data_IF_983086501499
#
_entry.id   IF_983086501499
#
_cell.length_a   1.000
_cell.length_b   1.000
_cell.length_c   1.000
_cell.angle_alpha   90.00
_cell.angle_beta   90.00
_cell.angle_gamma   90.00
#
_symmetry.space_group_name_H-M   'P 1'
#
loop_
_entity.id
_entity.type
_entity.pdbx_description
1 polymer ?
#
# COMPACT_ATOMS: atom_id res chain seq x y z
N UNK A 1 2.48 -24.31 -18.82
CA UNK A 1 1.39 -24.30 -18.42
C UNK A 1 1.01 -23.58 -16.99
N UNK A 2 0.35 -22.17 -17.48
CA UNK A 2 -0.15 -21.27 -15.95
C UNK A 2 -1.09 -20.77 -16.60
N UNK A 3 -1.78 -20.26 -16.52
CA UNK A 3 -3.47 -20.04 -16.65
C UNK A 3 -3.55 -18.86 -16.96
N UNK A 4 -3.64 -17.64 -17.87
CA UNK A 4 -4.01 -16.68 -18.26
C UNK A 4 -4.99 -16.00 -17.80
N UNK A 5 -4.58 -15.21 -16.69
CA UNK A 5 -5.37 -14.49 -15.92
C UNK A 5 -6.11 -14.14 -16.96
N UNK A 6 -7.56 -13.82 -16.51
CA UNK A 6 -8.88 -12.79 -17.76
C UNK A 6 -8.55 -11.54 -17.05
N UNK A 7 -8.81 -10.76 -18.14
CA UNK A 7 -8.69 -9.49 -17.79
C UNK A 7 -9.24 -8.60 -16.53
N UNK A 8 -10.61 -9.54 -16.26
CA UNK A 8 -11.46 -9.15 -15.09
C UNK A 8 -10.30 -9.43 -13.69
N UNK A 9 -9.19 -10.49 -13.37
CA UNK A 9 -8.73 -10.74 -12.81
C UNK A 9 -7.89 -9.92 -12.83
N UNK A 10 -7.34 -9.26 -13.90
CA UNK A 10 -6.37 -7.80 -13.53
C UNK A 10 -7.32 -6.93 -13.24
N UNK A 11 -8.35 -6.43 -13.57
CA UNK A 11 -8.88 -5.02 -13.42
C UNK A 11 -8.83 -5.00 -11.52
N UNK A 12 -9.72 -6.26 -10.95
CA UNK A 12 -10.00 -6.72 -9.70
C UNK A 12 -8.58 -6.37 -8.65
N UNK A 13 -6.95 -6.92 -9.72
CA UNK A 13 -6.33 -7.09 -8.68
C UNK A 13 -5.82 -5.47 -8.80
N UNK A 14 -6.17 -4.55 -9.78
CA UNK A 14 -5.89 -3.44 -10.02
C UNK A 14 -6.38 -2.25 -8.92
N UNK A 15 -7.95 -2.75 -8.73
CA UNK A 15 -8.74 -2.25 -8.05
C UNK A 15 -8.64 -1.85 -6.46
N UNK A 16 -7.85 -3.50 -6.42
CA UNK A 16 -7.22 -3.59 -4.34
C UNK A 16 -6.64 -2.21 -4.37
N UNK A 17 -5.84 -1.90 -5.07
CA UNK A 17 -4.65 -0.54 -4.89
C UNK A 17 -5.82 0.60 -4.18
N UNK A 18 -6.55 0.83 -5.34
CA UNK A 18 -7.47 1.82 -5.03
C UNK A 18 -8.68 1.68 -3.72
N UNK A 19 -9.32 0.57 -3.55
CA UNK A 19 -10.33 0.14 -3.20
C UNK A 19 -10.46 -1.11 -2.74
N UNK A 20 -9.22 -1.77 -2.05
CA UNK A 20 -9.44 -3.68 -1.61
C UNK A 20 -10.41 -4.32 -1.10
N UNK A 21 -11.59 -3.56 -0.70
CA UNK A 21 -12.99 -3.95 0.06
C UNK A 21 -13.48 -4.39 -0.87
N UNK A 22 -13.25 -3.95 -2.26
CA UNK A 22 -13.87 -3.97 -3.57
C UNK A 22 -13.47 -5.70 -3.91
N UNK A 23 -12.61 -6.27 -3.95
CA UNK A 23 -12.18 -7.51 -4.07
C UNK A 23 -12.21 -8.36 -3.09
N UNK A 24 -12.26 -7.83 -1.96
CA UNK A 24 -12.56 -8.90 -1.05
C UNK A 24 -13.87 -8.93 -0.52
N UNK A 25 -15.18 -8.33 -1.44
CA UNK A 25 -16.51 -8.78 -1.13
C UNK A 25 -17.01 -9.11 -2.59
N UNK A 26 -15.83 -9.31 -3.84
CA UNK A 26 -16.47 -9.79 -5.01
C UNK A 26 -16.28 -11.18 -4.85
N UNK A 27 -16.95 -12.10 -5.94
CA UNK A 27 -16.97 -13.09 -6.71
C UNK A 27 -15.27 -13.90 -6.40
N UNK A 28 -14.46 -12.56 -6.67
CA UNK A 28 -12.97 -12.91 -7.18
C UNK A 28 -12.06 -12.79 -6.08
N UNK A 29 -12.91 -12.85 -4.75
CA UNK A 29 -11.75 -13.01 -3.84
C UNK A 29 -10.93 -13.86 -3.70
N UNK A 30 -11.28 -15.35 -3.96
CA UNK A 30 -10.63 -16.76 -3.94
C UNK A 30 -9.87 -17.10 -4.69
N UNK A 31 -9.59 -16.11 -5.93
CA UNK A 31 -8.73 -15.99 -6.86
C UNK A 31 -7.28 -15.46 -6.29
N UNK A 32 -6.10 -17.04 -6.82
CA UNK A 32 -4.86 -16.23 -5.95
C UNK A 32 -3.99 -15.33 -6.46
N UNK A 33 -4.52 -14.46 -7.44
CA UNK A 33 -3.75 -13.39 -7.93
C UNK A 33 -4.53 -12.15 -7.39
N UNK A 34 -5.93 -12.49 -7.74
CA UNK A 34 -6.82 -11.29 -7.27
C UNK A 34 -6.62 -10.88 -5.43
N UNK A 35 -6.16 -12.14 -5.21
CA UNK A 35 -5.91 -12.53 -3.33
C UNK A 35 -4.48 -12.01 -2.99
N UNK A 36 -3.97 -11.90 -3.54
CA UNK A 36 -2.46 -11.66 -3.71
C UNK A 36 -1.90 -9.95 -3.55
N UNK A 37 -2.85 -9.52 -4.69
CA UNK A 37 -2.56 -8.43 -5.01
C UNK A 37 -4.15 -7.50 -3.82
N UNK A 38 -4.45 -8.21 -3.29
CA UNK A 38 -5.61 -7.59 -2.19
C UNK A 38 -5.18 -7.75 -0.67
N UNK A 39 -4.39 -8.80 -0.30
CA UNK A 39 -3.55 -8.43 1.10
C UNK A 39 -2.49 -7.62 0.53
N UNK A 40 -1.74 -7.73 -0.61
CA UNK A 40 -0.70 -6.52 -0.40
C UNK A 40 -0.88 -5.39 -0.22
N UNK A 41 -2.56 -4.67 -0.65
CA UNK A 41 -3.09 -3.10 -0.90
C UNK A 41 -3.51 -3.29 0.87
N UNK A 42 -3.93 -4.31 1.23
CA UNK A 42 -4.35 -4.12 2.52
C UNK A 42 -3.09 -4.05 3.36
N UNK A 43 -1.90 -4.66 3.32
CA UNK A 43 -0.86 -4.10 3.88
C UNK A 43 -0.15 -2.41 4.11
N UNK A 44 -0.38 -2.28 2.62
CA UNK A 44 0.16 -1.16 2.84
C UNK A 44 -0.64 -0.03 3.16
N UNK A 45 -2.26 -0.11 3.35
CA UNK A 45 -3.06 0.41 3.96
C UNK A 45 -2.73 0.60 5.44
N UNK A 46 -2.32 -0.65 6.30
CA UNK A 46 -1.81 -0.67 7.56
C UNK A 46 -1.02 0.06 7.73
N UNK A 47 0.30 -0.06 6.65
CA UNK A 47 1.63 0.26 6.88
C UNK A 47 1.13 1.89 6.71
N UNK A 48 0.56 2.30 6.03
CA UNK A 48 0.36 3.76 5.98
C UNK A 48 -0.09 4.64 6.74
N UNK A 49 -1.16 3.88 7.65
CA UNK A 49 -1.91 4.17 8.94
C UNK A 49 -1.00 4.43 10.18
N UNK A 50 0.02 3.53 10.35
CA UNK A 50 1.18 3.29 11.34
C UNK A 50 1.82 4.12 11.20
N UNK A 51 2.51 4.85 9.87
CA UNK A 51 3.06 5.63 9.48
C UNK A 51 2.68 7.09 9.42
N UNK A 52 1.58 7.17 9.42
CA UNK A 52 0.48 8.80 9.94
C UNK A 52 0.55 8.94 10.88
N UNK A 53 0.31 7.57 12.05
CA UNK A 53 0.17 7.91 13.74
C UNK A 53 1.30 8.37 14.12
N UNK A 54 2.43 7.56 13.57
CA UNK A 54 4.08 7.76 14.05
C UNK A 54 4.00 9.87 13.73
N UNK A 55 3.81 10.04 12.80
CA UNK A 55 3.51 11.38 11.82
C UNK A 55 3.21 12.23 12.88
N UNK A 56 2.05 12.03 13.02
CA UNK A 56 0.89 13.02 14.03
C UNK A 56 1.49 13.29 14.87
N UNK A 57 2.23 11.65 15.85
CA UNK A 57 2.73 11.88 17.30
C UNK A 57 3.87 12.84 17.36
N UNK A 58 5.01 12.44 16.85
CA UNK A 58 5.84 13.58 16.68
C UNK A 58 5.52 14.90 15.99
N UNK A 59 4.37 15.63 15.43
CA UNK A 59 3.79 16.71 14.85
C UNK A 59 3.21 17.51 16.29
N UNK A 60 3.17 16.64 17.10
CA UNK A 60 2.30 16.90 18.32
C UNK A 60 3.70 17.78 18.98
N UNK A 61 4.60 17.24 19.47
CA UNK A 61 6.12 17.20 19.95
C UNK A 61 6.60 18.41 19.86
N UNK A 62 6.56 18.28 18.44
CA UNK A 62 7.65 19.52 17.71
C UNK A 62 7.01 20.90 17.93
N UNK A 63 5.99 20.99 17.68
CA UNK A 63 4.76 21.99 18.10
C UNK A 63 4.59 22.63 19.86
N UNK A 64 4.56 21.53 20.35
CA UNK A 64 4.36 21.94 22.00
C UNK A 64 5.72 22.27 22.28
N UNK A 65 6.98 21.72 21.85
CA UNK A 65 8.19 22.37 22.19
C UNK A 65 9.28 23.80 21.49
N UNK A 66 8.33 24.50 20.58
CA UNK A 66 8.39 25.29 20.06
C UNK A 66 10.21 25.17 19.14
N UNK A 67 9.99 24.17 18.55
CA UNK A 67 11.58 23.83 17.89
C UNK A 67 11.60 24.23 16.67
N UNK A 68 11.81 24.65 15.73
CA UNK A 68 11.85 25.78 14.40
C UNK A 68 12.13 24.42 13.59
N UNK A 69 13.74 24.00 13.96
CA UNK A 69 14.33 23.09 12.75
C UNK A 69 13.68 22.10 12.94
N UNK A 70 13.28 21.34 13.69
CA UNK A 70 12.57 20.15 13.78
C UNK A 70 10.93 20.25 12.78
N UNK A 71 10.84 21.19 13.09
CA UNK A 71 9.54 21.58 12.33
C UNK A 71 9.79 21.74 10.96
N UNK A 72 10.87 21.90 10.23
CA UNK A 72 10.79 21.78 8.80
C UNK A 72 11.61 20.72 8.26
N UNK A 73 12.44 19.99 9.04
CA UNK A 73 12.88 18.43 8.72
C UNK A 73 11.55 17.48 9.21
N UNK A 74 10.73 17.92 9.75
CA UNK A 74 9.78 16.87 10.03
C UNK A 74 8.61 17.06 8.43
N UNK A 75 8.49 18.40 8.17
CA UNK A 75 7.61 18.41 6.46
C UNK A 75 8.67 17.40 5.99
N UNK A 76 9.46 18.14 5.69
CA UNK A 76 10.04 16.90 4.06
C UNK A 76 9.85 15.23 4.08
N UNK A 77 10.07 15.21 5.28
CA UNK A 77 9.99 13.59 6.26
C UNK A 77 8.39 13.15 5.68
N UNK A 78 7.36 14.14 6.50
CA UNK A 78 6.11 13.66 5.63
C UNK A 78 5.87 13.74 4.05
N UNK A 79 6.42 14.90 3.34
CA UNK A 79 6.55 14.33 1.82
C UNK A 79 7.13 13.39 1.62
N UNK A 80 8.35 13.32 1.88
CA UNK A 80 8.86 11.94 1.41
C UNK A 80 7.84 10.39 1.32
N UNK A 81 7.47 10.53 2.98
CA UNK A 81 6.41 9.25 3.25
C UNK A 81 5.09 9.20 2.13
N UNK A 82 4.89 10.28 1.71
CA UNK A 82 3.26 10.73 1.28
C UNK A 82 3.84 9.59 -0.46
N UNK A 83 5.28 10.58 -0.64
CA UNK A 83 5.35 9.95 -2.47
C UNK A 83 5.94 8.39 -1.78
N UNK A 84 6.59 8.24 -1.02
CA UNK A 84 6.69 6.66 -1.09
C UNK A 84 5.67 5.63 -0.78
N UNK A 85 4.65 5.83 -0.46
CA UNK A 85 3.59 5.44 -0.57
C UNK A 85 3.02 5.64 -1.43
N UNK A 86 2.72 6.66 -2.52
CA UNK A 86 2.01 6.28 -4.04
C UNK A 86 3.11 5.89 -4.68
N UNK A 87 4.13 6.03 -4.92
CA UNK A 87 4.75 4.86 -5.77
C UNK A 87 4.92 3.44 -4.97
N UNK A 88 4.87 3.43 -3.85
CA UNK A 88 4.39 1.73 -3.85
C UNK A 88 3.03 1.40 -4.22
N UNK A 89 1.64 2.24 -4.55
CA UNK A 89 0.82 2.17 -4.61
C UNK A 89 0.78 2.11 -6.59
N UNK A 90 1.35 2.95 -7.10
CA UNK A 90 1.68 2.49 -8.51
C UNK A 90 2.05 1.24 -8.81
N UNK A 91 2.95 1.20 -8.30
CA UNK A 91 4.19 -0.31 -8.45
C UNK A 91 2.98 -1.40 -8.51
N UNK A 92 2.54 -1.40 -7.57
CA UNK A 92 1.78 -2.97 -7.33
C UNK A 92 0.19 -2.74 -8.25
N UNK A 93 0.00 -1.49 -8.87
CA UNK A 93 -1.00 -1.68 -10.01
C UNK A 93 -0.04 -2.11 -11.05
N UNK A 94 1.15 -1.40 -11.38
CA UNK A 94 1.74 -1.88 -12.56
C UNK A 94 2.12 -3.36 -12.73
N UNK A 95 2.51 -4.03 -11.07
CA UNK A 95 2.77 -5.68 -11.02
C UNK A 95 1.44 -6.13 -11.18
N UNK A 96 0.14 -5.75 -11.12
CA UNK A 96 -1.04 -6.02 -11.17
C UNK A 96 -1.13 -6.07 -12.97
N UNK A 97 -1.75 -4.95 -13.35
CA UNK A 97 -1.43 -4.75 -14.70
C UNK A 97 -0.40 -5.64 -15.41
N UNK A 98 0.78 -5.80 -15.02
CA UNK A 98 1.81 -7.30 -15.51
C UNK A 98 1.48 -8.34 -15.72
N UNK A 99 0.39 -8.85 -14.88
CA UNK A 99 -0.23 -9.96 -14.19
C UNK A 99 0.82 -10.72 -13.63
N UNK A 100 1.99 -9.88 -13.14
CA UNK A 100 2.70 -10.48 -11.31
C UNK A 100 2.51 -10.37 -10.30
N UNK A 101 3.10 -11.25 -9.75
CA UNK A 101 3.11 -11.08 -8.25
C UNK A 101 4.18 -11.25 -7.80
N UNK A 102 4.61 -9.66 -7.84
CA UNK A 102 5.82 -8.87 -7.27
C UNK A 102 5.50 -8.15 -6.11
N UNK A 103 6.51 -8.69 -5.07
CA UNK A 103 6.57 -8.21 -3.50
C UNK A 103 6.80 -6.71 -3.98
N UNK A 104 6.55 -5.50 -3.15
CA UNK A 104 6.66 -4.56 -3.33
C UNK A 104 8.40 -4.37 -2.34
N UNK A 105 8.98 -3.23 -2.09
CA UNK A 105 10.12 -2.81 -1.48
C UNK A 105 9.09 -2.62 0.05
N UNK A 106 10.31 -2.84 0.85
CA UNK A 106 10.03 -2.90 2.56
C UNK A 106 8.63 -3.65 3.04
N UNK A 107 7.59 -3.58 1.85
CA UNK A 107 6.23 -4.31 2.87
C UNK A 107 6.01 -5.61 2.44
N UNK A 108 6.69 -6.15 1.02
CA UNK A 108 6.52 -7.36 0.82
C UNK A 108 6.36 -8.67 1.67
N UNK A 109 7.36 -8.72 2.23
CA UNK A 109 7.77 -9.35 2.99
C UNK A 109 6.61 -9.74 4.50
N UNK A 110 5.85 -8.23 4.60
CA UNK A 110 4.59 -7.92 5.39
C UNK A 110 3.57 -8.77 4.97
N UNK A 111 3.49 -8.04 3.86
CA UNK A 111 2.10 -8.26 2.89
C UNK A 111 1.55 -10.26 2.66
N UNK A 112 2.61 -10.71 2.84
CA UNK A 112 2.61 -12.06 2.28
C UNK A 112 2.25 -13.30 3.77
N UNK A 113 2.35 -12.25 4.63
CA UNK A 113 2.40 -13.03 5.82
C UNK A 113 0.73 -12.41 6.27
N UNK A 114 0.15 -11.51 6.19
CA UNK A 114 -1.33 -11.07 6.20
C UNK A 114 -2.06 -11.82 5.60
N UNK A 115 -2.89 -12.51 6.82
CA UNK A 115 -4.08 -13.72 6.42
C UNK A 115 -3.49 -14.92 5.74
#
# INVERSE_FOLDING_TARGET
MIHPFNERHKQMAMLAYVAFIIPLLSSEKNNSFVEYHTKQAIALVIIGLAAQGIVSIVGYWSYTLSWPFLGSVQILLVWALRLAYIGMMVAGTLNARSAEKRPLPWIGVYAEKLL
#
